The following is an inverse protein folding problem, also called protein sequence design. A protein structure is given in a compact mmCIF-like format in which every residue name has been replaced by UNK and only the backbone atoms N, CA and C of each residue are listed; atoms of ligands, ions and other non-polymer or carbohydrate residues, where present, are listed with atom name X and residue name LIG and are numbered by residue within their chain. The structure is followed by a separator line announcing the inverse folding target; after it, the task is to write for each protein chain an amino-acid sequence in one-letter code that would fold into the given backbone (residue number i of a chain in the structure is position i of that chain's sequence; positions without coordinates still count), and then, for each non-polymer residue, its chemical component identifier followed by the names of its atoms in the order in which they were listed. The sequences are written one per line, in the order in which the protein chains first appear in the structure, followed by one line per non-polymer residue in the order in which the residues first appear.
data_IF_729218507335
#
_entry.id   IF_729218507335
#
_cell.length_a   1.000
_cell.length_b   1.000
_cell.length_c   1.000
_cell.angle_alpha   90.00
_cell.angle_beta   90.00
_cell.angle_gamma   90.00
#
_symmetry.space_group_name_H-M   'P 1'
#
loop_
_entity.id
_entity.type
_entity.pdbx_description
1 polymer ?
#
# COMPACT_ATOMS: atom_id res chain seq x y z
N UNK A 1 -18.20 36.09 -5.97
CA UNK A 1 -17.91 34.89 -5.75
C UNK A 1 -16.10 34.38 -5.42
N UNK A 2 -16.13 33.95 -4.19
CA UNK A 2 -14.86 33.46 -4.00
C UNK A 2 -14.48 32.34 -5.04
N UNK A 3 -12.99 32.25 -5.48
CA UNK A 3 -12.71 31.33 -6.46
C UNK A 3 -12.22 29.98 -6.18
N UNK A 4 -13.73 29.40 -6.26
CA UNK A 4 -14.02 28.03 -5.91
C UNK A 4 -13.43 27.14 -7.40
N UNK A 5 -12.19 26.34 -7.47
CA UNK A 5 -12.05 25.44 -8.16
C UNK A 5 -12.64 24.87 -8.48
N UNK A 6 -13.15 24.18 -9.46
CA UNK A 6 -14.10 22.76 -10.03
C UNK A 6 -12.99 21.80 -9.78
N UNK A 7 -13.64 20.60 -9.17
CA UNK A 7 -12.59 19.52 -8.93
C UNK A 7 -12.46 18.85 -10.21
N UNK A 8 -13.44 19.07 -11.03
CA UNK A 8 -13.24 18.51 -12.74
C UNK A 8 -12.43 19.05 -13.38
N UNK A 9 -11.94 20.60 -13.25
CA UNK A 9 -11.31 21.59 -13.89
C UNK A 9 -9.73 21.14 -13.14
N UNK A 10 -9.73 20.61 -11.90
CA UNK A 10 -8.43 20.06 -10.59
C UNK A 10 -7.74 19.05 -11.88
N UNK A 11 -8.57 18.09 -11.93
CA UNK A 11 -8.21 16.58 -12.37
C UNK A 11 -8.15 16.82 -13.81
N UNK A 12 -8.89 17.89 -14.37
CA UNK A 12 -8.53 18.13 -16.00
C UNK A 12 -9.21 17.01 -16.29
N UNK A 13 -10.83 16.47 -16.26
CA UNK A 13 -11.70 15.49 -16.72
C UNK A 13 -12.46 16.07 -17.22
N UNK A 14 -13.60 15.32 -17.56
CA UNK A 14 -14.86 15.90 -17.96
C UNK A 14 -15.58 15.78 -17.08
N UNK A 15 -17.13 16.53 -16.54
CA UNK A 15 -17.88 16.24 -15.54
C UNK A 15 -18.59 14.42 -16.08
N UNK A 16 -18.87 14.50 -17.67
CA UNK A 16 -19.28 13.03 -17.53
C UNK A 16 -18.37 11.80 -17.51
N UNK A 17 -17.33 12.34 -16.75
CA UNK A 17 -16.02 11.22 -17.05
C UNK A 17 -16.01 9.72 -15.59
N UNK A 18 -15.72 8.78 -16.44
CA UNK A 18 -16.18 7.59 -15.96
C UNK A 18 -15.08 7.15 -14.48
N UNK A 19 -15.77 6.82 -13.63
CA UNK A 19 -14.32 6.53 -12.25
C UNK A 19 -13.25 5.97 -12.61
N UNK A 20 -13.16 5.34 -13.95
CA UNK A 20 -12.34 4.77 -14.01
C UNK A 20 -10.64 6.12 -15.06
N UNK A 21 -11.49 6.72 -15.63
CA UNK A 21 -10.70 8.44 -16.00
C UNK A 21 -10.81 9.08 -14.96
N UNK A 22 -11.09 9.70 -13.72
CA UNK A 22 -11.00 10.39 -12.67
C UNK A 22 -9.82 9.27 -11.72
N UNK A 23 -9.64 8.00 -11.68
CA UNK A 23 -8.79 7.40 -10.98
C UNK A 23 -7.78 7.74 -11.53
N UNK A 24 -7.57 7.46 -13.15
CA UNK A 24 -6.29 7.80 -14.17
C UNK A 24 -5.57 9.46 -14.04
N UNK A 25 -6.74 9.85 -14.13
CA UNK A 25 -5.90 11.73 -13.96
C UNK A 25 -5.37 11.47 -12.47
N UNK A 26 -6.47 11.68 -11.92
CA UNK A 26 -5.53 11.34 -9.64
C UNK A 26 -3.80 10.85 -10.22
N UNK A 27 -4.07 9.68 -11.03
CA UNK A 27 -3.15 8.62 -10.48
C UNK A 27 -1.68 9.47 -11.67
N UNK A 28 -2.13 10.61 -12.76
CA UNK A 28 -0.79 11.22 -13.55
C UNK A 28 -0.43 12.29 -12.60
N UNK A 29 -1.54 13.22 -12.07
CA UNK A 29 -1.36 14.57 -11.22
C UNK A 29 -0.99 13.93 -10.16
N UNK A 30 -1.10 13.19 -9.10
CA UNK A 30 -0.58 12.71 -8.13
C UNK A 30 1.37 12.13 -8.39
N UNK A 31 1.40 11.70 -9.27
CA UNK A 31 2.74 11.63 -9.49
C UNK A 31 3.36 12.68 -9.87
N UNK A 32 2.86 13.13 -10.69
CA UNK A 32 3.56 14.88 -11.09
C UNK A 32 3.52 16.14 -10.14
N UNK A 33 3.11 15.97 -9.26
CA UNK A 33 2.95 16.82 -8.18
C UNK A 33 3.24 16.15 -6.62
N UNK A 34 3.82 14.63 -6.87
CA UNK A 34 4.40 14.70 -5.58
C UNK A 34 5.24 14.97 -4.64
N UNK A 35 5.29 14.52 -3.26
CA UNK A 35 6.56 15.68 -2.42
C UNK A 35 8.00 15.22 -2.76
N UNK A 36 7.76 14.04 -2.77
CA UNK A 36 9.57 13.19 -3.31
C UNK A 36 9.68 13.67 -4.44
N UNK A 37 9.12 14.43 -5.77
CA UNK A 37 9.36 14.86 -6.69
C UNK A 37 9.88 16.08 -7.09
N UNK A 38 9.29 16.58 -6.26
CA UNK A 38 9.39 18.45 -6.24
C UNK A 38 9.23 18.84 -4.49
N UNK A 39 10.57 17.62 -3.85
CA UNK A 39 11.05 18.71 -2.70
C UNK A 39 11.22 20.00 -2.72
N UNK A 40 10.74 20.80 -1.69
CA UNK A 40 10.61 22.36 -1.31
C UNK A 40 9.96 23.10 -2.34
N UNK A 41 8.96 22.32 -3.31
CA UNK A 41 7.74 23.47 -3.91
C UNK A 41 6.97 23.60 -3.22
N UNK A 42 6.59 24.51 -2.76
CA UNK A 42 5.28 24.62 -2.39
C UNK A 42 4.09 25.46 -3.50
N UNK A 43 4.27 25.38 -4.40
CA UNK A 43 2.87 25.34 -5.29
C UNK A 43 2.81 24.18 -6.05
N UNK A 44 3.79 22.93 -5.99
CA UNK A 44 3.59 21.70 -6.28
C UNK A 44 2.63 20.79 -5.04
N UNK A 45 3.17 21.03 -4.06
CA UNK A 45 2.27 21.07 -2.47
C UNK A 45 1.31 21.36 -2.75
N UNK A 46 0.09 22.50 -2.73
CA UNK A 46 -0.39 23.06 -3.14
C UNK A 46 -1.75 22.64 -3.62
N UNK A 47 -1.15 22.29 -5.00
CA UNK A 47 -1.42 21.79 -6.21
C UNK A 47 -1.95 20.04 -5.88
N UNK A 48 -1.20 19.46 -5.32
CA UNK A 48 -1.50 18.36 -4.27
C UNK A 48 -2.15 17.93 -3.78
N UNK A 49 -2.80 19.36 -2.82
CA UNK A 49 -3.74 18.91 -1.75
C UNK A 49 -4.86 19.18 -2.62
N UNK A 50 -5.16 20.23 -3.45
CA UNK A 50 -6.26 20.65 -4.43
C UNK A 50 -6.45 19.00 -5.46
N UNK A 51 -5.79 18.06 -5.75
CA UNK A 51 -5.42 16.74 -6.42
C UNK A 51 -6.80 16.10 -5.39
N UNK A 52 -5.75 15.98 -4.17
CA UNK A 52 -6.54 14.57 -3.35
C UNK A 52 -7.92 15.21 -2.78
N UNK A 53 -7.48 16.64 -2.81
CA UNK A 53 -9.52 17.03 -1.91
C UNK A 53 -10.43 16.62 -3.38
N UNK A 54 -10.04 16.81 -4.62
CA UNK A 54 -11.19 16.27 -5.61
C UNK A 54 -11.64 14.84 -5.93
N UNK A 55 -10.05 14.44 -5.86
CA UNK A 55 -10.21 12.90 -6.19
C UNK A 55 -10.91 11.97 -5.40
N UNK A 56 -11.17 12.77 -3.73
CA UNK A 56 -11.41 12.42 -2.42
C UNK A 56 -13.23 12.88 -2.52
N UNK A 57 -13.68 13.34 -3.36
CA UNK A 57 -14.87 13.78 -3.57
C UNK A 57 -16.01 13.04 -4.68
N UNK A 58 -14.69 13.23 -6.23
CA UNK A 58 -15.30 12.78 -7.28
C UNK A 58 -15.23 11.14 -7.07
N UNK A 59 -14.15 10.23 -6.92
CA UNK A 59 -13.82 8.75 -6.92
C UNK A 59 -15.31 8.00 -6.14
N UNK A 60 -16.14 9.00 -4.84
CA UNK A 60 -17.12 8.10 -4.39
C UNK A 60 -18.66 8.71 -4.76
N UNK A 61 -19.11 7.55 -5.22
CA UNK A 61 -20.63 8.45 -5.44
C UNK A 61 -21.95 8.98 -4.95
N UNK A 62 -21.46 8.61 -4.01
CA UNK A 62 -22.55 9.78 -2.37
C UNK A 62 -21.58 11.08 -2.67
N UNK A 63 -20.28 10.90 -2.65
CA UNK A 63 -19.74 12.65 -2.36
C UNK A 63 -20.17 13.29 -3.80
N UNK A 64 -19.61 12.61 -5.02
CA UNK A 64 -20.08 13.49 -6.27
C UNK A 64 -20.90 14.10 -6.57
N UNK A 65 -22.28 12.75 -5.94
CA UNK A 65 -23.57 13.51 -6.12
C UNK A 65 -24.14 14.67 -5.56
N UNK A 66 -23.67 14.62 -3.94
CA UNK A 66 -23.64 15.67 -3.63
C UNK A 66 -23.22 17.23 -3.65
N UNK A 67 -21.40 16.62 -4.68
CA UNK A 67 -21.04 17.80 -4.95
C UNK A 67 -21.57 18.31 -6.40
N UNK A 68 -22.26 17.30 -7.47
CA UNK A 68 -22.70 17.99 -8.31
C UNK A 68 -24.33 18.66 -8.16
N UNK A 69 -24.78 18.22 -7.05
CA UNK A 69 -25.96 19.28 -6.59
C UNK A 69 -26.08 20.34 -6.08
N UNK A 70 -24.51 20.57 -5.42
CA UNK A 70 -24.50 21.82 -5.10
C UNK A 70 -23.58 22.65 -5.77
N UNK A 71 -23.09 22.06 -6.95
CA UNK A 71 -22.16 22.61 -8.31
C UNK A 71 -23.46 23.33 -8.84
N UNK A 72 -24.42 22.67 -9.12
CA UNK A 72 -25.83 22.80 -10.12
C UNK A 72 -26.55 23.59 -9.89
N UNK A 73 -26.85 24.17 -8.27
CA UNK A 73 -27.28 24.75 -7.64
C UNK A 73 -26.41 25.90 -6.26
N UNK A 74 -25.97 26.74 -6.68
CA UNK A 74 -25.31 27.52 -5.56
C UNK A 74 -25.42 28.10 -4.90
N UNK A 75 -27.01 28.60 -5.06
CA UNK A 75 -28.04 29.22 -4.47
C UNK A 75 -29.09 28.11 -3.81
N UNK A 76 -29.09 27.08 -3.78
CA UNK A 76 -30.37 25.97 -3.39
C UNK A 76 -30.38 25.86 -1.98
N UNK A 77 -28.25 25.92 -0.91
CA UNK A 77 -28.42 25.92 0.38
C UNK A 77 -28.30 27.31 1.07
N UNK A 78 -28.97 28.33 0.48
CA UNK A 78 -28.02 29.63 1.37
C UNK A 78 -29.45 30.68 1.10
N UNK A 79 -30.42 30.15 1.24
CA UNK A 79 -31.91 30.48 1.55
C UNK A 79 -32.34 30.49 2.51
N UNK A 80 -31.99 31.38 3.95
CA UNK A 80 -32.61 30.99 5.16
C UNK A 80 -33.52 32.04 5.38
N UNK A 81 -34.95 31.15 5.32
CA UNK A 81 -36.27 31.74 5.30
C UNK A 81 -37.12 31.29 4.52
N UNK A 82 -37.86 30.27 5.91
CA UNK A 82 -39.47 29.98 5.78
C UNK A 82 -39.53 28.68 4.81
N UNK A 83 -39.43 27.08 5.27
CA UNK A 83 -40.41 26.09 4.98
C UNK A 83 -40.42 25.19 6.05
N UNK A 84 -41.24 25.37 7.04
CA UNK A 84 -41.79 24.35 7.74
C UNK A 84 -41.64 23.07 7.71
N UNK A 85 -41.05 21.74 8.64
CA UNK A 85 -41.06 20.92 8.74
C UNK A 85 -41.90 20.60 9.91
N UNK A 86 -43.26 20.49 9.45
CA UNK A 86 -44.58 20.54 10.46
C UNK A 86 -44.91 19.09 11.00
N UNK A 87 -44.70 18.69 12.58
CA UNK A 87 -45.17 17.52 12.58
C UNK A 87 -46.46 16.85 13.16
N UNK A 88 -47.55 18.01 12.38
CA UNK A 88 -49.05 17.49 12.27
C UNK A 88 -49.21 17.69 11.35
N UNK A 89 -50.30 16.77 10.47
CA UNK A 89 -50.86 16.72 9.42
C UNK A 89 -50.36 16.35 8.19
N UNK A 90 -50.24 15.63 6.91
CA UNK A 90 -51.48 14.54 6.60
C UNK A 90 -51.68 14.86 5.23
N UNK A 91 -51.26 13.79 4.41
CA UNK A 91 -51.51 13.62 3.18
C UNK A 91 -50.36 13.66 2.76
N UNK A 92 -49.43 12.35 1.84
CA UNK A 92 -50.31 11.36 1.40
C UNK A 92 -49.13 10.91 0.87
N UNK A 93 -48.03 9.73 0.90
CA UNK A 93 -47.71 8.97 0.05
C UNK A 93 -47.75 7.49 0.93
N UNK A 94 -48.85 6.75 1.28
CA UNK A 94 -48.63 5.72 1.65
C UNK A 94 -49.94 4.93 0.96
N UNK A 95 -49.73 3.90 0.17
CA UNK A 95 -50.20 2.69 0.27
C UNK A 95 -49.66 2.16 -1.43
N UNK A 96 -48.97 1.34 -1.04
CA UNK A 96 -49.36 -0.15 -1.60
C UNK A 96 -48.62 -1.24 -1.09
N UNK A 97 -48.97 -2.32 0.09
CA UNK A 97 -48.39 -3.15 0.43
C UNK A 97 -46.63 -3.95 0.29
N UNK A 98 -46.63 -4.28 1.73
CA UNK A 98 -46.71 -4.16 2.64
C UNK A 98 -45.87 -5.80 3.25
N UNK A 99 -45.67 -5.74 4.64
CA UNK A 99 -45.32 -6.85 5.51
C UNK A 99 -43.71 -6.77 5.92
N UNK A 100 -44.22 -6.95 7.02
CA UNK A 100 -42.47 -7.40 7.70
C UNK A 100 -41.78 -6.55 8.51
N UNK A 101 -42.28 -5.80 9.60
CA UNK A 101 -40.71 -4.92 10.24
C UNK A 101 -39.91 -6.05 10.81
N UNK A 102 -38.78 -5.94 10.07
CA UNK A 102 -37.82 -6.64 11.20
C UNK A 102 -36.56 -5.75 10.78
N UNK A 103 -36.06 -5.51 12.19
CA UNK A 103 -35.12 -4.51 12.71
C UNK A 103 -33.62 -4.84 12.24
N UNK A 104 -33.57 -4.86 10.53
CA UNK A 104 -31.86 -4.85 11.04
C UNK A 104 -31.24 -4.10 11.05
N UNK A 105 -30.56 -3.99 12.52
CA UNK A 105 -29.72 -2.92 13.04
C UNK A 105 -28.37 -3.19 11.73
N UNK A 106 -27.91 -2.62 11.17
CA UNK A 106 -26.87 -2.67 10.65
C UNK A 106 -25.79 -1.86 11.41
N UNK A 107 -24.66 -2.76 11.94
CA UNK A 107 -23.31 -2.72 12.39
C UNK A 107 -22.22 -2.55 11.66
N UNK A 108 -21.92 -1.51 12.08
CA UNK A 108 -20.21 -1.22 12.00
C UNK A 108 -19.57 -2.12 10.84
N UNK A 109 -18.71 -1.27 10.07
CA UNK A 109 -17.54 -2.08 9.31
C UNK A 109 -17.46 -0.92 8.15
N UNK A 110 -16.72 0.00 8.21
CA UNK A 110 -15.13 0.43 7.26
C UNK A 110 -15.02 1.68 7.31
N UNK A 111 -14.62 2.29 8.04
CA UNK A 111 -13.70 3.26 7.74
C UNK A 111 -13.21 3.74 6.76
N UNK A 112 -13.53 4.83 6.20
CA UNK A 112 -12.79 5.34 5.03
C UNK A 112 -11.34 5.36 5.50
N UNK A 113 -10.94 4.93 3.96
CA UNK A 113 -8.98 4.95 4.34
C UNK A 113 -8.78 6.60 4.72
N UNK A 114 -9.79 7.66 4.18
CA UNK A 114 -9.85 9.18 4.21
C UNK A 114 -9.35 9.70 5.87
N UNK A 115 -10.23 9.03 6.75
CA UNK A 115 -10.51 9.33 7.97
C UNK A 115 -8.97 9.27 8.88
N UNK A 116 -8.12 7.93 8.36
CA UNK A 116 -6.75 8.11 9.09
C UNK A 116 -5.83 9.20 9.03
N UNK A 117 -5.96 10.06 7.53
CA UNK A 117 -5.21 10.87 6.98
C UNK A 117 -5.20 12.35 7.44
N UNK A 118 -6.75 12.45 8.11
CA UNK A 118 -7.66 13.90 8.49
C UNK A 118 -7.56 14.13 10.18
N UNK A 119 -5.92 13.59 10.36
CA UNK A 119 -5.83 13.61 12.46
C UNK A 119 -5.41 15.22 12.47
N UNK A 120 -5.76 15.81 11.98
CA UNK A 120 -5.53 17.79 12.34
C UNK A 120 -6.10 18.56 11.44
N UNK A 121 -7.00 19.81 12.39
CA UNK A 121 -7.21 20.42 11.61
C UNK A 121 -6.77 21.34 10.67
N UNK A 122 -6.32 21.65 9.24
CA UNK A 122 -6.25 22.67 8.60
C UNK A 122 -5.82 22.39 7.09
N UNK A 123 -6.24 21.32 6.67
CA UNK A 123 -5.34 20.98 5.19
C UNK A 123 -6.21 20.81 3.79
N UNK A 124 -7.23 20.79 4.00
CA UNK A 124 -9.02 20.77 3.18
C UNK A 124 -9.58 21.78 3.04
N UNK A 125 -9.74 22.29 1.86
CA UNK A 125 -10.51 23.80 1.39
C UNK A 125 -12.15 23.86 2.43
N UNK A 126 -12.47 25.66 2.96
CA UNK A 126 -13.27 25.68 3.62
C UNK A 126 -14.78 24.99 2.95
N UNK A 127 -14.71 24.80 1.80
CA UNK A 127 -15.71 24.72 0.84
C UNK A 127 -15.96 22.59 1.33
N UNK A 128 -14.84 22.18 1.13
CA UNK A 128 -14.52 20.64 1.61
C UNK A 128 -15.09 20.48 2.82
N UNK A 129 -14.99 21.46 3.77
CA UNK A 129 -15.59 21.25 5.44
C UNK A 129 -16.33 21.43 4.94
N UNK A 130 -17.38 22.53 4.78
CA UNK A 130 -18.79 22.89 4.58
C UNK A 130 -19.86 21.66 4.43
N UNK A 131 -19.41 21.21 3.24
CA UNK A 131 -19.42 20.53 2.19
C UNK A 131 -20.28 19.07 2.67
N UNK A 132 -18.84 18.39 3.45
CA UNK A 132 -18.65 17.42 3.98
C UNK A 132 -18.39 16.99 5.87
N UNK A 133 -17.75 18.42 5.97
CA UNK A 133 -17.64 18.11 7.36
C UNK A 133 -18.30 18.13 8.44
N UNK A 134 -19.74 18.29 8.14
CA UNK A 134 -20.88 18.51 8.76
C UNK A 134 -21.86 17.10 9.43
N UNK A 135 -20.85 16.10 8.88
CA UNK A 135 -22.06 14.89 9.45
C UNK A 135 -21.26 13.79 10.84
N UNK A 136 -20.75 14.83 11.80
CA UNK A 136 -20.13 14.20 12.84
C UNK A 136 -20.13 15.44 14.17
N UNK A 137 -21.53 16.10 13.95
CA UNK A 137 -21.35 16.32 15.59
C UNK A 137 -22.89 16.98 15.83
N UNK A 138 -23.54 15.61 16.27
CA UNK A 138 -24.99 15.55 16.87
C UNK A 138 -24.98 15.17 17.98
N UNK A 139 -23.83 14.87 19.39
CA UNK A 139 -24.47 14.53 20.44
C UNK A 139 -23.40 15.70 21.21
N UNK A 140 -23.29 16.89 21.89
CA UNK A 140 -22.69 17.12 22.91
C UNK A 140 -22.46 18.62 22.21
N UNK A 141 -23.35 19.72 22.79
CA UNK A 141 -23.01 21.04 23.01
C UNK A 141 -24.18 22.13 22.65
N UNK A 142 -25.03 22.09 24.42
CA UNK A 142 -25.76 23.04 24.34
C UNK A 142 -25.57 24.34 24.32
N UNK A 143 -26.15 25.55 23.93
CA UNK A 143 -25.56 26.88 23.53
C UNK A 143 -26.24 27.57 24.74
N UNK A 144 -25.22 28.75 25.48
CA UNK A 144 -25.54 29.83 25.88
C UNK A 144 -26.30 30.19 26.84
N UNK A 145 -25.96 29.89 28.42
CA UNK A 145 -27.20 29.92 29.10
C UNK A 145 -26.39 30.07 30.93
N UNK A 146 -25.72 31.70 31.05
CA UNK A 146 -26.01 32.13 32.52
C UNK A 146 -24.86 31.57 33.56
N UNK A 147 -24.13 32.43 33.98
CA UNK A 147 -23.23 32.02 35.39
C UNK A 147 -23.84 32.41 36.53
N UNK A 148 -23.28 31.40 37.49
CA UNK A 148 -23.45 31.77 39.18
C UNK A 148 -23.54 30.56 40.18
N UNK A 149 -22.66 30.25 40.74
CA UNK A 149 -22.98 29.51 42.24
C UNK A 149 -22.24 28.14 41.80
N UNK A 150 -21.13 28.50 43.07
CA UNK A 150 -20.15 26.77 43.90
C UNK A 150 -21.37 25.92 43.41
N UNK A 151 -21.52 24.66 43.38
CA UNK A 151 -21.83 23.04 43.77
C UNK A 151 -20.70 22.21 43.87
N UNK A 152 -19.81 22.01 44.57
CA UNK A 152 -19.42 20.61 44.88
C UNK A 152 -19.97 19.58 44.05
N UNK A 153 -19.53 18.86 43.20
CA UNK A 153 -20.36 17.42 42.62
C UNK A 153 -18.44 16.92 42.35
N UNK A 154 -18.78 15.81 43.16
CA UNK A 154 -17.47 14.93 43.27
C UNK A 154 -17.41 13.97 41.77
N UNK A 155 -16.49 14.55 41.31
CA UNK A 155 -15.97 13.94 40.34
C UNK A 155 -15.51 12.23 40.58
N UNK A 156 -16.62 11.71 40.44
CA UNK A 156 -16.09 9.97 40.03
C UNK A 156 -16.06 9.85 38.73
N UNK A 157 -14.70 9.96 39.00
CA UNK A 157 -13.91 9.71 37.43
C UNK A 157 -14.36 8.46 36.69
N UNK A 158 -15.03 8.85 36.07
CA UNK A 158 -15.26 8.06 34.24
C UNK A 158 -14.20 7.34 34.43
N UNK A 159 -13.66 5.81 35.05
CA UNK A 159 -12.64 5.20 34.44
C UNK A 159 -13.14 4.70 32.85
N UNK A 160 -12.54 5.68 31.76
CA UNK A 160 -12.71 5.18 30.81
C UNK A 160 -11.88 3.73 31.16
N UNK A 161 -12.83 2.43 30.55
CA UNK A 161 -12.20 1.17 30.81
C UNK A 161 -11.62 0.97 29.53
N UNK A 162 -9.90 1.47 29.51
CA UNK A 162 -8.87 0.55 28.59
C UNK A 162 -9.31 -0.11 27.67
N UNK A 163 -9.39 0.17 26.49
CA UNK A 163 -9.71 -1.29 25.73
C UNK A 163 -8.49 -1.75 25.55
N UNK A 164 -8.90 -2.92 24.79
CA UNK A 164 -7.79 -4.13 24.75
C UNK A 164 -6.60 -3.12 24.08
N UNK A 165 -5.33 -3.96 24.40
CA UNK A 165 -4.01 -3.50 23.75
C UNK A 165 -3.80 -3.92 22.28
N UNK A 166 -3.57 -2.90 21.39
CA UNK A 166 -2.56 -4.13 20.35
C UNK A 166 -0.86 -4.44 20.44
N UNK A 167 -0.96 -5.25 20.05
CA UNK A 167 0.59 -6.42 20.02
C UNK A 167 0.83 -6.20 18.90
N UNK A 168 2.41 -6.29 19.00
CA UNK A 168 3.06 -5.98 17.56
C UNK A 168 4.31 -7.75 17.52
N UNK A 169 4.23 -8.63 16.57
CA UNK A 169 4.92 -9.72 16.70
C UNK A 169 5.63 -9.60 15.75
N UNK A 170 7.09 -10.57 15.54
CA UNK A 170 7.61 -10.56 14.56
C UNK A 170 7.55 -12.46 13.94
N UNK A 171 7.36 -12.89 12.93
CA UNK A 171 7.37 -13.81 12.42
C UNK A 171 8.34 -14.12 11.58
N UNK A 172 9.78 -14.97 11.92
CA UNK A 172 10.65 -14.89 10.91
C UNK A 172 10.22 -16.52 10.03
N UNK A 173 10.84 -16.05 8.26
CA UNK A 173 10.27 -16.47 7.07
C UNK A 173 11.93 -16.94 6.85
N UNK A 174 11.92 -18.41 6.34
CA UNK A 174 12.83 -18.74 5.14
C UNK A 174 12.79 -17.99 3.92
N UNK A 175 13.34 -17.87 2.99
CA UNK A 175 13.45 -16.99 2.13
C UNK A 175 12.61 -18.07 1.26
N UNK A 176 12.47 -19.49 1.06
CA UNK A 176 11.66 -20.33 0.60
C UNK A 176 10.25 -19.93 1.03
N UNK A 177 10.18 -20.04 2.32
CA UNK A 177 8.28 -19.75 2.85
C UNK A 177 7.72 -18.51 1.83
N UNK A 178 9.02 -17.45 2.52
CA UNK A 178 8.40 -16.12 2.02
C UNK A 178 7.88 -16.06 0.06
N UNK A 179 8.53 -16.89 -0.64
CA UNK A 179 8.55 -17.23 -2.19
C UNK A 179 7.36 -18.15 -1.97
N UNK A 180 6.90 -18.92 -1.68
CA UNK A 180 6.07 -19.90 -1.64
C UNK A 180 4.71 -19.31 -1.02
N UNK A 181 5.16 -18.65 -0.04
CA UNK A 181 3.25 -18.29 0.52
C UNK A 181 3.06 -18.96 1.11
N UNK A 182 1.53 -18.54 1.52
CA UNK A 182 0.41 -19.64 2.01
C UNK A 182 -0.23 -19.23 3.25
N UNK A 183 -0.98 -20.36 3.74
CA UNK A 183 -1.53 -20.28 5.15
C UNK A 183 -0.56 -20.87 6.52
N UNK A 184 -0.39 -19.85 6.85
CA UNK A 184 0.58 -20.73 8.37
C UNK A 184 -0.43 -20.66 9.55
N UNK A 185 0.03 -21.67 9.74
CA UNK A 185 -0.58 -21.27 11.49
C UNK A 185 0.66 -20.99 12.66
N UNK A 186 0.59 -19.72 13.34
CA UNK A 186 1.52 -19.05 14.39
C UNK A 186 0.75 -19.66 15.79
N UNK A 187 1.74 -19.48 16.29
CA UNK A 187 1.48 -19.56 17.71
C UNK A 187 1.63 -18.55 18.07
N UNK A 188 1.20 -17.37 18.87
CA UNK A 188 1.25 -16.30 19.40
C UNK A 188 1.80 -16.38 21.08
N UNK A 189 2.48 -15.53 21.44
CA UNK A 189 3.16 -15.63 22.70
C UNK A 189 1.93 -15.54 23.79
N UNK A 190 0.55 -15.35 24.07
CA UNK A 190 -0.66 -15.44 24.57
C UNK A 190 -0.93 -17.39 24.43
N UNK A 191 -0.60 -17.84 24.12
CA UNK A 191 -0.67 -19.20 23.67
C UNK A 191 -1.39 -19.65 22.55
N UNK A 192 -2.41 -18.63 22.11
CA UNK A 192 -3.38 -18.78 21.06
C UNK A 192 -2.67 -19.29 19.88
N UNK A 193 -3.57 -20.11 19.06
CA UNK A 193 -2.85 -20.53 17.51
C UNK A 193 -3.47 -19.36 16.59
N UNK A 194 -3.36 -18.67 15.45
CA UNK A 194 -3.62 -17.93 14.52
C UNK A 194 -3.17 -18.66 13.57
N UNK A 195 -4.27 -18.43 12.30
CA UNK A 195 -4.10 -18.74 10.95
C UNK A 195 -3.62 -17.64 10.03
N UNK A 196 -2.11 -17.71 9.79
CA UNK A 196 -1.83 -16.45 8.96
C UNK A 196 -1.96 -16.91 7.45
N UNK A 197 -2.59 -15.33 6.50
CA UNK A 197 -2.30 -16.01 5.74
C UNK A 197 -0.25 -15.19 5.21
N UNK A 198 0.68 -16.16 4.58
CA UNK A 198 1.49 -14.67 3.98
C UNK A 198 1.71 -14.67 2.43
N UNK A 199 1.24 -13.41 2.34
CA UNK A 199 1.62 -13.47 0.35
C UNK A 199 2.18 -13.82 -0.09
N UNK A 200 2.43 -14.75 -1.62
CA UNK A 200 3.33 -14.99 -2.19
C UNK A 200 4.53 -14.06 -2.93
N UNK A 201 5.71 -14.27 -2.29
CA UNK A 201 6.50 -13.46 -3.00
C UNK A 201 6.85 -12.24 -1.75
N UNK A 202 5.98 -12.41 -0.55
CA UNK A 202 6.16 -11.28 0.47
C UNK A 202 7.36 -10.52 0.46
N UNK A 203 8.02 -9.61 0.94
CA UNK A 203 8.51 -9.09 1.28
C UNK A 203 9.31 -8.76 2.79
N UNK A 204 10.77 -8.62 2.97
CA UNK A 204 10.55 -8.86 4.68
C UNK A 204 10.62 -7.03 4.91
N UNK A 205 10.14 -7.49 6.14
CA UNK A 205 9.11 -5.63 6.93
C UNK A 205 7.63 -5.79 6.72
N UNK A 206 7.16 -6.39 6.07
CA UNK A 206 5.61 -6.86 5.55
C UNK A 206 5.13 -7.49 6.67
N UNK A 207 3.94 -5.93 7.04
CA UNK A 207 3.35 -6.02 8.40
C UNK A 207 1.94 -6.62 7.96
N UNK A 208 1.00 -7.90 8.59
CA UNK A 208 0.14 -7.66 8.37
C UNK A 208 -1.00 -7.53 10.06
N UNK A 209 -2.23 -6.89 9.62
CA UNK A 209 -2.99 -6.65 10.81
C UNK A 209 -4.31 -7.54 11.05
N UNK A 210 -4.48 -8.43 12.50
CA UNK A 210 -5.15 -9.42 12.60
C UNK A 210 -6.05 -8.79 13.48
N UNK A 211 -7.38 -8.40 13.16
CA UNK A 211 -8.35 -8.03 14.41
C UNK A 211 -8.94 -8.36 15.12
N UNK A 212 -8.83 -7.87 16.65
CA UNK A 212 -9.04 -8.25 17.67
C UNK A 212 -8.76 -9.52 18.07
N UNK A 213 -7.09 -9.83 17.81
CA UNK A 213 -6.25 -10.51 18.31
C UNK A 213 -5.40 -10.30 18.88
N UNK A 214 -4.91 -9.24 19.68
CA UNK A 214 -4.19 -8.44 20.80
C UNK A 214 -4.73 -8.77 22.08
N UNK A 215 -4.37 -8.08 23.13
CA UNK A 215 -4.41 -8.64 24.33
C UNK A 215 -6.02 -8.12 24.90
N UNK A 216 -6.45 -8.67 25.65
CA UNK A 216 -7.38 -8.23 26.39
C UNK A 216 -7.71 -7.61 27.18
N UNK A 217 -8.38 -6.34 27.36
CA UNK A 217 -8.41 -5.40 27.75
C UNK A 217 -9.28 -5.74 29.70
N UNK A 218 -9.77 -4.52 30.35
CA UNK A 218 -10.40 -4.96 31.46
C UNK A 218 -11.98 -5.28 31.17
N UNK A 219 -12.24 -4.71 30.59
CA UNK A 219 -13.59 -4.86 29.55
C UNK A 219 -13.78 -5.97 28.76
N UNK A 220 -13.08 -6.61 28.22
CA UNK A 220 -13.01 -7.79 27.53
C UNK A 220 -13.10 -7.63 25.93
N UNK A 221 -13.11 -6.39 25.80
CA UNK A 221 -12.64 -6.17 24.56
C UNK A 221 -11.28 -5.86 23.49
N UNK A 222 -10.92 -6.84 22.65
CA UNK A 222 -9.25 -6.95 22.62
C UNK A 222 -8.83 -6.34 21.75
N UNK A 223 -7.99 -5.66 21.87
CA UNK A 223 -6.65 -4.80 20.63
C UNK A 223 -6.39 -5.99 19.37
N UNK A 224 -5.62 -5.13 19.00
CA UNK A 224 -5.54 -5.58 17.41
C UNK A 224 -4.04 -6.57 17.55
N UNK A 225 -3.55 -7.35 16.41
CA UNK A 225 -2.51 -8.04 16.45
C UNK A 225 -1.84 -7.60 15.15
N UNK A 226 -0.72 -7.15 15.45
CA UNK A 226 0.41 -6.68 13.91
C UNK A 226 1.65 -7.64 13.93
N UNK A 227 1.83 -8.32 12.95
CA UNK A 227 2.73 -9.49 12.61
C UNK A 227 3.81 -8.47 11.36
N UNK A 228 4.55 -8.81 11.84
CA UNK A 228 5.98 -7.99 10.84
C UNK A 228 6.53 -9.52 10.40
N UNK A 229 6.80 -9.84 9.14
CA UNK A 229 7.73 -10.57 8.50
C UNK A 229 8.84 -10.21 8.47
N UNK A 230 10.02 -11.29 8.94
CA UNK A 230 11.38 -11.45 8.88
C UNK A 230 11.87 -12.49 7.93
N UNK A 231 12.03 -11.84 6.58
CA UNK A 231 12.69 -12.88 5.97
C UNK A 231 14.20 -13.08 6.12
N UNK A 232 14.60 -14.18 6.23
CA UNK A 232 16.16 -14.44 6.41
C UNK A 232 16.58 -14.21 5.19
N UNK A 233 17.83 -13.67 4.67
CA UNK A 233 19.18 -13.76 3.90
C UNK A 233 18.85 -15.35 3.11
N UNK A 234 19.26 -15.48 1.77
CA UNK A 234 19.87 -16.32 1.36
C UNK A 234 21.05 -16.91 0.91
N UNK A 235 21.66 -17.81 1.13
CA UNK A 235 23.03 -18.06 1.00
C UNK A 235 23.33 -17.51 -0.24
N UNK A 236 22.43 -18.24 -1.37
CA UNK A 236 22.82 -18.00 -2.87
C UNK A 236 21.93 -16.96 -3.70
N UNK A 237 21.44 -16.27 -3.19
CA UNK A 237 19.95 -15.32 -3.94
C UNK A 237 19.91 -13.81 -3.00
N UNK A 238 20.09 -13.05 -3.68
CA UNK A 238 20.30 -11.81 -3.82
C UNK A 238 19.20 -10.95 -3.80
N UNK A 239 18.18 -10.43 -3.13
CA UNK A 239 16.64 -10.16 -3.51
C UNK A 239 16.23 -8.42 -3.73
N UNK A 240 16.33 -8.04 -5.20
CA UNK A 240 16.38 -6.42 -5.08
C UNK A 240 14.88 -6.14 -5.56
N UNK A 241 13.83 -5.69 -5.13
CA UNK A 241 12.51 -5.67 -5.63
C UNK A 241 12.14 -6.86 -5.36
N UNK A 242 11.48 -7.41 -6.70
CA UNK A 242 10.66 -8.31 -7.29
C UNK A 242 11.98 -9.50 -8.09
N UNK A 243 13.24 -9.24 -8.14
CA UNK A 243 14.17 -9.67 -8.85
C UNK A 243 15.31 -10.15 -8.37
N UNK A 244 16.09 -11.21 -8.55
CA UNK A 244 16.56 -11.85 -8.08
C UNK A 244 18.21 -11.86 -8.49
N UNK A 245 19.49 -12.14 -7.53
CA UNK A 245 20.51 -11.95 -8.03
C UNK A 245 21.31 -13.17 -7.84
N UNK A 246 21.89 -13.49 -8.54
CA UNK A 246 22.87 -14.93 -8.26
C UNK A 246 24.02 -15.11 -8.81
N UNK A 247 25.38 -15.20 -8.31
CA UNK A 247 26.58 -15.40 -8.69
C UNK A 247 26.46 -17.01 -9.33
N UNK A 248 27.22 -17.14 -10.60
CA UNK A 248 27.26 -18.41 -11.00
C UNK A 248 29.10 -18.44 -11.61
N UNK A 249 29.41 -19.43 -11.16
CA UNK A 249 31.11 -19.29 -11.16
C UNK A 249 30.88 -20.48 -12.78
N UNK A 250 31.74 -19.97 -13.72
CA UNK A 250 32.09 -20.67 -14.91
C UNK A 250 33.79 -20.57 -15.51
N UNK A 251 34.15 -21.80 -16.18
CA UNK A 251 35.69 -21.69 -16.35
C UNK A 251 36.28 -20.78 -17.49
N UNK A 252 37.31 -20.53 -17.05
CA UNK A 252 37.78 -19.68 -18.09
C UNK A 252 38.50 -19.85 -19.59
N UNK A 253 38.28 -20.93 -20.13
CA UNK A 253 38.00 -21.28 -21.55
C UNK A 253 36.52 -21.55 -21.60
N UNK A 254 35.73 -21.88 -20.75
CA UNK A 254 33.68 -21.99 -21.00
C UNK A 254 33.76 -20.03 -21.63
N UNK A 255 34.15 -19.47 -20.48
CA UNK A 255 34.04 -17.68 -20.57
C UNK A 255 34.61 -17.46 -22.30
N UNK A 256 35.86 -17.73 -22.52
CA UNK A 256 36.38 -17.68 -23.66
C UNK A 256 35.53 -18.30 -25.15
N UNK A 257 35.42 -19.42 -24.94
CA UNK A 257 34.97 -20.12 -25.95
C UNK A 257 33.40 -20.26 -26.33
N UNK A 258 32.47 -20.04 -25.36
CA UNK A 258 31.68 -20.14 -24.95
C UNK A 258 30.86 -21.52 -24.11
N UNK A 259 29.85 -21.81 -23.81
CA UNK A 259 29.29 -22.52 -22.92
C UNK A 259 27.60 -22.53 -22.87
N UNK A 260 27.16 -23.93 -22.16
CA UNK A 260 25.74 -23.81 -22.18
C UNK A 260 25.97 -24.41 -20.38
N UNK A 261 25.50 -23.11 -19.62
CA UNK A 261 25.32 -23.88 -17.93
C UNK A 261 23.50 -24.01 -17.60
N UNK A 262 23.71 -24.64 -16.61
CA UNK A 262 22.38 -24.93 -15.97
C UNK A 262 22.67 -24.49 -14.71
N UNK A 263 21.72 -23.51 -13.96
CA UNK A 263 21.53 -22.50 -13.48
C UNK A 263 19.86 -22.99 -12.58
N UNK A 264 20.13 -22.97 -11.23
CA UNK A 264 19.13 -23.21 -10.37
C UNK A 264 18.65 -21.89 -10.40
N UNK A 265 16.91 -21.64 -10.69
CA UNK A 265 16.13 -20.63 -9.71
C UNK A 265 15.85 -20.65 -8.22
N UNK A 266 15.41 -19.91 -7.59
CA UNK A 266 14.89 -19.78 -6.47
C UNK A 266 13.72 -20.74 -5.71
N UNK A 267 12.85 -21.17 -6.82
CA UNK A 267 11.86 -22.01 -6.82
C UNK A 267 12.73 -23.73 -7.49
N UNK A 268 13.67 -23.95 -7.27
CA UNK A 268 14.76 -25.30 -7.21
C UNK A 268 14.53 -26.01 -9.17
N UNK A 269 13.74 -24.93 -10.26
CA UNK A 269 13.96 -25.38 -11.49
C UNK A 269 15.26 -25.10 -12.16
N UNK A 270 16.09 -25.98 -12.98
CA UNK A 270 16.73 -25.51 -13.59
C UNK A 270 16.98 -25.53 -15.26
N UNK A 271 17.12 -23.83 -14.92
CA UNK A 271 17.01 -23.14 -16.36
C UNK A 271 18.95 -23.39 -17.50
N UNK A 272 18.66 -23.34 -18.66
CA UNK A 272 19.87 -23.60 -19.31
C UNK A 272 20.00 -21.72 -19.64
N UNK A 273 21.14 -21.46 -19.46
CA UNK A 273 21.62 -20.35 -19.91
C UNK A 273 22.98 -20.43 -20.89
N UNK A 274 23.13 -19.89 -22.00
CA UNK A 274 23.36 -19.57 -23.03
C UNK A 274 24.57 -18.70 -23.22
N UNK A 275 25.40 -18.92 -22.35
CA UNK A 275 27.05 -17.92 -22.05
C UNK A 275 28.02 -17.87 -23.29
N UNK A 276 27.56 -16.78 -24.28
CA UNK A 276 28.68 -16.36 -25.51
C UNK A 276 30.16 -16.54 -25.54
N UNK A 277 30.94 -16.76 -26.38
CA UNK A 277 32.43 -16.65 -26.79
C UNK A 277 32.68 -15.17 -26.20
N UNK A 278 34.29 -15.38 -25.35
CA UNK A 278 34.10 -14.10 -24.86
C UNK A 278 33.45 -13.16 -23.95
N UNK A 279 32.85 -13.72 -23.37
CA UNK A 279 32.25 -13.36 -21.60
C UNK A 279 32.99 -13.02 -20.90
N UNK A 280 32.73 -11.47 -20.22
CA UNK A 280 33.54 -10.91 -19.29
C UNK A 280 33.24 -11.27 -17.82
N UNK A 281 34.57 -11.52 -16.64
CA UNK A 281 34.27 -11.14 -15.57
C UNK A 281 33.38 -10.62 -14.70
N UNK A 282 32.25 -10.43 -14.12
CA UNK A 282 31.33 -9.59 -13.71
C UNK A 282 29.94 -9.40 -14.50
N UNK A 283 30.14 -9.63 -15.91
CA UNK A 283 28.85 -9.51 -16.82
C UNK A 283 27.83 -10.27 -16.57
N UNK A 284 26.63 -9.69 -16.69
CA UNK A 284 25.44 -10.00 -16.36
C UNK A 284 24.55 -10.66 -16.71
N UNK A 285 23.94 -11.73 -16.68
CA UNK A 285 23.12 -12.04 -17.54
C UNK A 285 21.33 -12.14 -17.08
N UNK A 286 20.46 -11.97 -17.72
CA UNK A 286 19.20 -11.57 -17.19
C UNK A 286 18.12 -12.52 -17.68
N UNK A 287 17.70 -13.81 -16.82
CA UNK A 287 16.79 -14.51 -17.38
C UNK A 287 15.43 -14.60 -16.94
N UNK A 288 14.65 -13.93 -17.60
CA UNK A 288 13.17 -13.60 -17.43
C UNK A 288 12.05 -14.14 -17.03
N UNK A 289 11.80 -13.87 -15.89
CA UNK A 289 10.23 -14.28 -15.33
C UNK A 289 10.74 -14.89 -14.41
N UNK A 290 11.97 -15.63 -14.39
CA UNK A 290 12.98 -16.21 -13.09
C UNK A 290 13.61 -16.09 -11.69
N UNK A 291 12.86 -14.60 -11.61
CA UNK A 291 12.86 -13.97 -10.48
C UNK A 291 11.64 -14.20 -8.60
N UNK A 292 11.16 -13.51 -8.30
CA UNK A 292 10.09 -13.59 -7.69
C UNK A 292 8.91 -13.39 -8.22
N UNK A 293 7.97 -14.22 -7.65
CA UNK A 293 6.57 -14.34 -8.42
C UNK A 293 5.85 -13.65 -6.87
N UNK A 294 5.20 -13.12 -7.89
CA UNK A 294 3.95 -12.34 -6.41
C UNK A 294 2.89 -12.65 -7.42
N UNK A 295 1.51 -11.82 -6.51
CA UNK A 295 -0.11 -12.31 -7.62
C UNK A 295 0.06 -11.51 -8.98
N UNK A 296 0.55 -10.24 -9.08
CA UNK A 296 0.49 -9.82 -10.37
C UNK A 296 2.06 -9.64 -10.92
N UNK A 297 2.83 -9.98 -10.61
CA UNK A 297 4.23 -10.13 -11.34
C UNK A 297 4.87 -10.86 -11.16
N UNK A 298 5.99 -11.29 -12.24
CA UNK A 298 7.41 -12.09 -11.80
C UNK A 298 8.15 -11.63 -12.27
N UNK A 299 9.53 -10.92 -11.21
CA UNK A 299 10.42 -10.41 -11.51
C UNK A 299 11.91 -11.42 -12.23
N UNK A 300 12.76 -11.15 -12.20
CA UNK A 300 13.52 -11.62 -12.98
C UNK A 300 14.81 -12.39 -12.35
N UNK A 301 16.08 -13.28 -13.23
CA UNK A 301 17.00 -13.74 -12.31
C UNK A 301 18.19 -12.92 -12.85
N UNK A 302 18.84 -12.09 -12.21
CA UNK A 302 20.20 -11.59 -13.04
C UNK A 302 21.30 -12.51 -12.40
N UNK A 303 22.15 -12.93 -13.47
CA UNK A 303 23.05 -14.45 -13.39
C UNK A 303 24.45 -13.25 -13.35
N UNK A 304 25.69 -13.31 -11.84
CA UNK A 304 26.20 -12.43 -12.18
C UNK A 304 27.77 -13.67 -12.94
N UNK A 305 28.87 -13.66 -13.59
CA UNK A 305 29.32 -14.82 -13.83
C UNK A 305 30.76 -14.31 -13.24
N UNK A 306 31.10 -15.29 -12.85
CA UNK A 306 32.64 -15.43 -11.59
C UNK A 306 33.46 -16.71 -12.82
N UNK A 307 34.48 -15.59 -13.27
CA UNK A 307 35.26 -16.31 -13.85
C UNK A 307 36.13 -17.26 -13.39
N UNK A 308 36.40 -18.65 -13.48
CA UNK A 308 37.46 -19.46 -12.61
C UNK A 308 38.50 -19.73 -13.32
N UNK A 309 39.81 -18.92 -12.98
CA UNK A 309 40.72 -19.01 -13.48
C UNK A 309 41.96 -20.28 -12.91
N UNK A 310 42.21 -20.97 -13.24
CA UNK A 310 43.30 -22.01 -12.55
C UNK A 310 44.40 -21.81 -11.71
N UNK A 311 44.48 -22.01 -10.65
CA UNK A 311 45.81 -21.75 -9.78
C UNK A 311 46.75 -22.25 -9.98
N UNK A 312 46.71 -23.42 -11.00
CA UNK A 312 48.35 -24.19 -11.31
C UNK A 312 48.03 -24.59 -12.56
N UNK A 313 48.95 -24.61 -13.76
CA UNK A 313 48.97 -25.14 -14.76
C UNK A 313 50.45 -25.57 -15.10
N UNK A 314 50.69 -27.60 -15.94
CA UNK A 314 51.76 -27.24 -16.30
C UNK A 314 52.32 -26.83 -17.38
N UNK A 315 53.26 -27.14 -17.68
CA UNK A 315 54.62 -26.54 -18.42
C UNK A 315 53.94 -26.83 -19.96
N UNK A 316 53.34 -27.84 -20.36
CA UNK A 316 52.77 -27.43 -21.47
C UNK A 316 51.18 -26.67 -21.64
N UNK A 317 50.59 -26.25 -20.59
CA UNK A 317 49.71 -25.61 -20.68
C UNK A 317 49.83 -24.11 -20.09
N UNK A 318 50.76 -23.90 -19.86
CA UNK A 318 51.88 -22.69 -19.61
C UNK A 318 52.20 -22.65 -21.28
N UNK A 319 52.67 -22.80 -21.51
CA UNK A 319 53.39 -22.93 -23.30
C UNK A 319 51.83 -22.49 -24.54
N UNK A 320 51.09 -23.43 -24.15
CA UNK A 320 49.86 -23.48 -24.50
C UNK A 320 48.70 -21.80 -24.49
N UNK A 321 48.79 -21.37 -23.17
CA UNK A 321 48.44 -20.35 -22.89
C UNK A 321 49.18 -19.02 -23.88
N UNK A 322 50.41 -19.29 -23.00
CA UNK A 322 51.53 -17.74 -23.79
C UNK A 322 51.37 -18.18 -25.37
N UNK A 323 51.56 -19.11 -25.99
CA UNK A 323 51.25 -19.00 -27.44
C UNK A 323 49.37 -18.14 -27.86
N UNK A 324 49.16 -18.87 -27.12
CA UNK A 324 47.35 -17.79 -27.64
C UNK A 324 46.85 -16.24 -27.27
N UNK A 325 47.96 -16.31 -25.68
CA UNK A 325 47.84 -14.63 -25.10
C UNK A 325 48.91 -14.03 -26.27
N UNK A 326 49.99 -14.48 -26.91
CA UNK A 326 50.62 -13.28 -27.72
C UNK A 326 49.89 -13.62 -28.79
N UNK A 327 49.04 -14.44 -29.66
CA UNK A 327 47.99 -13.84 -30.69
C UNK A 327 47.07 -13.13 -30.57
N UNK A 328 46.96 -13.36 -29.44
CA UNK A 328 45.73 -12.66 -28.93
C UNK A 328 45.76 -10.95 -28.77
N UNK A 329 46.85 -10.70 -28.61
CA UNK A 329 47.67 -9.38 -28.01
C UNK A 329 47.54 -9.24 -26.91
N UNK A 330 47.05 -10.08 -25.95
CA UNK A 330 46.31 -10.27 -24.43
C UNK A 330 48.03 -10.79 -23.32
N UNK A 331 48.54 -10.77 -23.34
CA UNK A 331 50.22 -10.70 -23.00
C UNK A 331 51.13 -9.60 -23.03
N UNK A 332 51.81 -9.20 -22.09
CA UNK A 332 52.50 -8.30 -21.74
C UNK A 332 53.93 -8.74 -22.09
#
# INVERSE_FOLDING_TARGET
MPDTKDYYDILGVSEDADAKEIKKAYRKLAQEYHPDRNPDDPKAEEKFKEIQEANAVLSDPEKRERYDAVRNNPFGGMGGGRGGFDPRGGGGFSDMGGGGRQRVRFEQGQGNPFESFGGGHGGFSDFFQSLFGGAQQQAGGGPFGGGGAAQQRRSRGRRQQRGGQDVETKLQLSFGQALAGGKQEVKLPGGEHVRLTIPKGVRHGHKVRLRGRGQAGPGGQRGDLYVTFEVADHPRFRREGDDLHVDAEIGLFDALLGASLRVENAYGNGIKLSVPAGTQPGETFRLRGQGVKTEDDTGDLYVHVDVLIPDELTSEQREALRKAGEETGLLE
#
